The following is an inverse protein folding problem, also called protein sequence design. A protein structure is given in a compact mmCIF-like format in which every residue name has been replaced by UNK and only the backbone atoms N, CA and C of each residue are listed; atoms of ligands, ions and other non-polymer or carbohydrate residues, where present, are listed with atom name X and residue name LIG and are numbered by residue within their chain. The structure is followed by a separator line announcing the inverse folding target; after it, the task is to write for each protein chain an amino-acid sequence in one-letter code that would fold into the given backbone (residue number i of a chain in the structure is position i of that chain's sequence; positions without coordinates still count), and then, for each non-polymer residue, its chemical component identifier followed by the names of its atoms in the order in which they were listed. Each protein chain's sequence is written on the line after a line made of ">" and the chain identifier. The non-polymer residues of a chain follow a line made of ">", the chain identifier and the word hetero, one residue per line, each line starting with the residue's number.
data_IF_539068002483
#
_entry.id   IF_539068002483
#
_cell.length_a   1.000
_cell.length_b   1.000
_cell.length_c   1.000
_cell.angle_alpha   90.00
_cell.angle_beta   90.00
_cell.angle_gamma   90.00
#
_symmetry.space_group_name_H-M   'P 1'
#
loop_
_entity.id
_entity.type
_entity.pdbx_description
1 polymer ?
#
# COMPACT_ATOMS: atom_id res chain seq x y z
N UNK A 1 -6.45 31.77 4.46
CA UNK A 1 -6.33 30.33 4.12
C UNK A 1 -6.53 29.04 4.99
N UNK A 2 -7.59 28.05 4.03
CA UNK A 2 -7.95 27.67 5.16
C UNK A 2 -6.93 26.55 5.70
N UNK A 3 -6.76 26.09 7.26
CA UNK A 3 -5.65 25.68 7.30
C UNK A 3 -5.74 24.36 7.03
N UNK A 4 -4.52 23.60 6.36
CA UNK A 4 -4.34 22.40 6.24
C UNK A 4 -4.85 21.39 7.32
N UNK A 5 -5.73 20.41 6.60
CA UNK A 5 -6.19 19.23 7.62
C UNK A 5 -5.21 18.81 7.96
N UNK A 6 -5.18 18.55 9.32
CA UNK A 6 -3.65 18.00 9.58
C UNK A 6 -4.19 16.45 9.64
N UNK A 7 -4.30 15.62 8.69
CA UNK A 7 -4.31 14.26 8.20
C UNK A 7 -3.40 13.46 9.16
N UNK A 8 -4.14 13.43 10.67
CA UNK A 8 -3.72 11.77 11.29
C UNK A 8 -2.77 10.79 10.80
N UNK A 9 -1.61 10.30 9.89
CA UNK A 9 -1.09 9.76 9.20
C UNK A 9 -0.95 8.71 10.77
N UNK A 10 -1.73 7.55 10.19
CA UNK A 10 -1.70 6.75 12.17
C UNK A 10 0.11 5.94 11.41
N UNK A 11 0.92 5.82 12.64
CA UNK A 11 2.32 6.19 12.49
C UNK A 11 2.91 5.11 13.27
N UNK A 12 3.39 3.66 12.99
CA UNK A 12 3.41 2.60 13.80
C UNK A 12 4.66 2.72 15.01
N UNK A 13 4.11 1.95 16.00
CA UNK A 13 5.28 2.17 16.77
C UNK A 13 7.27 2.82 17.07
N UNK A 14 7.10 2.12 15.77
CA UNK A 14 8.34 1.97 15.08
C UNK A 14 8.62 3.32 14.32
N UNK A 15 7.51 4.45 13.98
CA UNK A 15 7.85 6.02 13.51
C UNK A 15 7.63 5.80 12.02
N UNK A 16 7.60 4.54 11.30
CA UNK A 16 6.89 4.62 10.08
C UNK A 16 5.78 4.48 10.25
N UNK A 17 5.08 5.65 8.62
CA UNK A 17 3.48 5.18 8.36
C UNK A 17 3.37 4.10 8.06
N UNK A 18 2.13 4.00 9.24
CA UNK A 18 1.04 2.82 8.99
C UNK A 18 0.33 3.02 7.91
N UNK A 19 0.45 1.85 6.60
CA UNK A 19 0.07 1.48 5.58
C UNK A 19 -1.13 0.78 5.57
N UNK A 20 -2.22 0.80 5.03
CA UNK A 20 -3.80 0.31 5.00
C UNK A 20 -2.92 -1.14 5.47
N UNK A 21 -4.58 -2.13 5.66
CA UNK A 21 -4.47 -3.45 5.44
C UNK A 21 -4.88 -3.77 4.30
N UNK A 22 -4.88 -5.24 3.80
CA UNK A 22 -5.03 -5.30 2.58
C UNK A 22 -6.56 -5.86 2.62
N UNK A 23 -6.50 -6.13 3.47
CA UNK A 23 -8.55 -5.99 4.21
C UNK A 23 -8.89 -4.48 3.71
N UNK A 24 -8.46 -3.40 4.05
CA UNK A 24 -8.71 -1.98 3.70
C UNK A 24 -8.72 -2.14 2.38
N UNK A 25 -7.56 -2.52 1.68
CA UNK A 25 -7.08 -2.14 0.12
C UNK A 25 -8.12 -2.89 -0.81
N UNK A 26 -8.61 -3.97 -0.30
CA UNK A 26 -9.76 -5.12 -1.23
C UNK A 26 -11.37 -4.06 -0.82
N UNK A 27 -10.95 -3.45 -0.15
CA UNK A 27 -13.09 -2.69 0.89
C UNK A 27 -12.88 -1.50 -0.41
N UNK A 28 -11.40 -1.29 -0.59
CA UNK A 28 -11.34 0.05 -1.84
C UNK A 28 -11.43 -0.48 -3.14
N UNK A 29 -11.69 -1.56 -3.46
CA UNK A 29 -11.95 -2.57 -4.73
C UNK A 29 -10.19 -2.93 -5.55
N UNK A 30 -9.39 -2.39 -4.58
CA UNK A 30 -7.72 -2.91 -4.91
C UNK A 30 -7.69 -4.22 -5.10
N UNK A 31 -7.12 -5.27 -5.86
CA UNK A 31 -6.35 -6.71 -5.89
C UNK A 31 -5.24 -6.67 -5.89
N UNK A 32 -4.27 -5.54 -6.62
CA UNK A 32 -3.05 -5.91 -6.50
C UNK A 32 -2.20 -4.71 -6.25
N UNK A 33 -1.14 -5.55 -5.32
CA UNK A 33 0.17 -4.27 -4.68
C UNK A 33 1.33 -4.13 -5.93
N UNK A 34 1.80 -3.07 -5.87
CA UNK A 34 2.88 -2.68 -6.41
C UNK A 34 4.06 -2.92 -5.40
N UNK A 35 5.30 -3.44 -5.63
CA UNK A 35 6.33 -3.16 -4.74
C UNK A 35 7.42 -2.65 -5.42
N UNK A 36 7.66 -2.32 -5.15
CA UNK A 36 9.54 -0.76 -5.89
C UNK A 36 10.55 -1.13 -5.22
N UNK A 37 11.70 -1.08 -5.52
CA UNK A 37 13.14 -1.06 -4.72
C UNK A 37 13.37 0.33 -5.52
N UNK A 38 14.66 1.57 -4.76
CA UNK A 38 15.33 2.20 -4.74
C UNK A 38 15.97 2.13 -6.08
N UNK A 39 16.42 0.84 -6.89
CA UNK A 39 17.32 0.49 -8.13
C UNK A 39 16.17 0.89 -9.11
N UNK A 40 14.98 1.34 -8.57
CA UNK A 40 13.86 1.42 -10.11
C UNK A 40 13.58 -0.13 -10.59
N UNK A 41 13.92 -1.01 -9.91
CA UNK A 41 13.03 -2.35 -10.05
C UNK A 41 11.73 -2.07 -9.24
N UNK A 42 10.55 -2.73 -10.09
CA UNK A 42 9.13 -2.76 -9.34
C UNK A 42 8.79 -3.92 -10.13
N UNK A 43 7.54 -4.76 -9.34
CA UNK A 43 6.72 -5.68 -9.64
C UNK A 43 5.47 -5.63 -9.04
N UNK A 44 4.82 -5.68 -10.14
CA UNK A 44 2.85 -6.15 -9.44
C UNK A 44 2.34 -7.25 -9.46
N UNK A 45 2.50 -7.46 -8.17
CA UNK A 45 1.78 -8.57 -7.15
C UNK A 45 0.18 -8.50 -6.97
N UNK A 46 -0.35 -9.87 -7.05
CA UNK A 46 -1.68 -10.13 -6.71
C UNK A 46 -1.65 -9.91 -4.93
N UNK A 47 -2.40 -9.06 -5.06
CA UNK A 47 -2.36 -8.98 -3.47
C UNK A 47 -3.69 -10.14 -2.60
N UNK A 48 -4.17 -11.08 -3.24
CA UNK A 48 -5.29 -12.04 -2.90
C UNK A 48 -4.71 -13.13 -1.58
N UNK A 49 -3.46 -13.65 -1.86
CA UNK A 49 -2.75 -14.33 -1.14
C UNK A 49 -2.17 -13.87 0.13
N UNK A 50 -2.53 -12.43 0.82
CA UNK A 50 -2.37 -12.35 2.06
C UNK A 50 -3.96 -11.53 2.31
N UNK A 51 -3.68 -12.18 4.07
CA UNK A 51 -4.99 -11.86 5.04
C UNK A 51 -4.82 -10.62 5.33
N UNK A 52 -6.44 -10.26 5.32
CA UNK A 52 -6.73 -9.03 5.55
C UNK A 52 -6.40 -8.61 6.65
N UNK A 53 -5.93 -8.82 7.47
CA UNK A 53 -5.35 -8.27 9.08
C UNK A 53 -4.29 -7.81 8.81
N UNK A 54 -3.23 -8.64 7.44
CA UNK A 54 -1.78 -7.85 6.95
C UNK A 54 -1.82 -6.42 6.57
N UNK A 55 -0.90 -5.89 7.15
CA UNK A 55 -0.67 -4.24 6.52
C UNK A 55 0.44 -4.71 5.34
N UNK A 56 -0.09 -3.50 4.57
CA UNK A 56 0.81 -3.21 3.88
C UNK A 56 2.59 -2.99 4.30
N UNK A 57 2.97 -2.55 5.09
CA UNK A 57 3.94 -1.80 6.06
C UNK A 57 4.96 -3.49 6.73
N UNK A 58 3.63 -4.25 7.05
CA UNK A 58 4.36 -5.54 7.56
C UNK A 58 5.29 -6.61 6.99
N UNK A 59 4.50 -6.10 5.26
CA UNK A 59 5.49 -6.89 4.43
C UNK A 59 6.67 -6.37 3.33
N UNK A 60 6.65 -4.70 3.82
CA UNK A 60 7.61 -4.34 2.93
C UNK A 60 9.51 -4.95 3.53
N UNK A 61 9.53 -4.70 4.89
CA UNK A 61 11.08 -5.93 5.14
C UNK A 61 11.03 -7.19 4.62
N UNK A 62 9.81 -8.17 4.33
CA UNK A 62 9.87 -9.05 3.55
C UNK A 62 10.09 -9.37 2.41
N UNK A 63 10.21 -8.38 1.64
CA UNK A 63 10.97 -8.45 -0.25
C UNK A 63 12.39 -8.31 -0.18
N UNK A 64 13.36 -8.61 -1.04
CA UNK A 64 14.30 -8.71 -1.44
C UNK A 64 14.26 -8.69 -2.84
N UNK A 65 15.39 -7.30 -2.91
CA UNK A 65 15.27 -6.96 -4.81
C UNK A 65 16.42 -8.10 -5.51
N UNK A 66 15.47 -9.17 -6.27
CA UNK A 66 16.46 -9.72 -7.56
C UNK A 66 17.80 -8.92 -7.98
N UNK A 67 17.56 -8.13 -8.22
CA UNK A 67 18.57 -6.87 -8.67
C UNK A 67 19.84 -6.25 -8.27
N UNK A 68 19.36 -5.89 -6.99
CA UNK A 68 20.42 -5.19 -6.02
C UNK A 68 20.81 -5.76 -4.66
N UNK A 69 19.75 -6.93 -4.42
CA UNK A 69 19.77 -8.15 -3.03
C UNK A 69 19.29 -6.89 -1.58
N UNK A 70 19.14 -5.89 -2.30
CA UNK A 70 18.43 -5.08 -0.82
C UNK A 70 17.42 -5.46 -0.31
N UNK A 71 17.38 -5.41 0.89
CA UNK A 71 15.80 -5.71 1.62
C UNK A 71 15.46 -4.89 1.97
N UNK A 72 13.69 -4.89 1.58
CA UNK A 72 12.69 -3.52 2.01
C UNK A 72 12.85 -3.12 0.91
N UNK A 73 11.25 -3.01 0.94
CA UNK A 73 10.66 -2.37 -0.34
C UNK A 73 9.45 -1.40 -0.31
N UNK A 74 9.07 -0.43 -0.94
CA UNK A 74 8.17 0.34 -0.69
C UNK A 74 6.83 -0.39 -1.42
N UNK A 75 6.03 -0.92 -0.55
CA UNK A 75 4.76 -1.55 -1.00
C UNK A 75 3.29 -0.59 -0.99
N UNK A 76 3.02 -0.98 -1.95
CA UNK A 76 1.66 0.44 -2.38
C UNK A 76 0.78 -0.49 -2.71
N UNK A 77 -0.88 0.00 -2.56
CA UNK A 77 -1.83 -0.71 -3.33
C UNK A 77 -1.64 -0.18 -5.20
N UNK A 78 -1.54 -1.54 -5.77
CA UNK A 78 -1.65 -1.22 -7.21
C UNK A 78 -2.97 -0.86 -7.79
N UNK A 79 -2.99 0.47 -8.54
CA UNK A 79 -4.68 1.04 -8.90
C UNK A 79 -4.66 0.49 -10.79
N UNK A 80 -3.45 -0.25 -11.26
CA UNK A 80 -3.87 -0.89 -12.50
C UNK A 80 -4.61 -2.32 -12.45
N UNK A 81 -4.05 -2.89 -11.41
CA UNK A 81 -4.82 -4.09 -11.10
C UNK A 81 -6.14 -3.74 -10.15
N UNK A 82 -6.83 -3.55 -9.94
CA UNK A 82 -8.37 -3.00 -9.26
C UNK A 82 -9.41 -2.32 -10.37
N UNK A 83 -10.09 -1.76 -9.68
CA UNK A 83 -11.21 -0.93 -9.85
C UNK A 83 -10.89 0.49 -9.60
N UNK A 84 -9.82 1.46 -10.20
CA UNK A 84 -9.23 2.56 -9.46
C UNK A 84 -10.36 3.37 -9.41
N UNK A 85 -11.26 3.23 -10.39
CA UNK A 85 -12.92 4.49 -9.74
C UNK A 85 -12.87 4.65 -8.28
N UNK A 86 -12.87 3.26 -7.67
CA UNK A 86 -13.51 3.10 -6.39
C UNK A 86 -12.19 3.76 -6.00
N UNK A 87 -11.38 3.61 -5.75
CA UNK A 87 -9.82 4.52 -5.03
C UNK A 87 -9.94 5.29 -5.07
N UNK A 88 -10.46 6.66 -6.31
CA UNK A 88 -10.45 8.09 -6.26
C UNK A 88 -11.53 8.41 -6.12
N UNK A 89 -12.51 7.89 -6.25
CA UNK A 89 -14.02 8.00 -5.50
C UNK A 89 -14.14 8.14 -4.28
N UNK A 90 -13.52 8.82 -3.58
CA UNK A 90 -13.79 8.38 -1.92
C UNK A 90 -15.39 8.54 -1.42
N UNK A 91 -15.91 7.74 -0.95
CA UNK A 91 -17.36 7.61 -0.72
C UNK A 91 -17.85 9.48 -0.48
N UNK A 92 -18.18 9.21 -1.77
CA UNK A 92 -19.83 10.37 -1.53
C UNK A 92 -21.07 9.45 -1.16
N UNK A 93 -21.15 9.74 -0.21
CA UNK A 93 -22.31 9.50 1.37
C UNK A 93 -23.08 10.17 0.29
N UNK A 94 -24.21 9.35 0.41
CA UNK A 94 -26.28 10.10 -0.32
C UNK A 94 -26.67 10.09 0.68
#
# INVERSE_FOLDING_TARGET
>A
MPRPIRRHTPTHADGRPLKITFGEMRAMGLSGILVSCHCGHHVALDGAPWPDEVRLSDIEPRFVCQGCGSRGADVRPDFDRGNPRLAITGSQER
#
